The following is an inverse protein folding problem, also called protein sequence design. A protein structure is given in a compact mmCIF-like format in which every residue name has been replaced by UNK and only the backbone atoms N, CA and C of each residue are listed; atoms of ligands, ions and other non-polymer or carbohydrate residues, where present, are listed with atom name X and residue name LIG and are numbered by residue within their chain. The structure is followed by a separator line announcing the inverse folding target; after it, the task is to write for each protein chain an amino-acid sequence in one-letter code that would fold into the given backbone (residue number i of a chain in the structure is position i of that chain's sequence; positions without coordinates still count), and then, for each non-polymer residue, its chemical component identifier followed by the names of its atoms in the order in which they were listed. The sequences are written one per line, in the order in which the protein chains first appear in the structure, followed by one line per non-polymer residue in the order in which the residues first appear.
data_IF_292234322942
#
_entry.id   IF_292234322942
#
_cell.length_a   1.000
_cell.length_b   1.000
_cell.length_c   1.000
_cell.angle_alpha   90.00
_cell.angle_beta   90.00
_cell.angle_gamma   90.00
#
_symmetry.space_group_name_H-M   'P 1'
#
loop_
_entity.id
_entity.type
_entity.pdbx_description
1 polymer ?
#
# COMPACT_ATOMS: atom_id res chain seq x y z
N UNK A 1 20.27 10.59 -7.28
CA UNK A 1 18.81 10.54 -6.35
C UNK A 1 18.00 8.96 -6.44
N UNK A 2 18.45 7.86 -6.88
CA UNK A 2 17.75 6.85 -7.02
C UNK A 2 17.74 5.26 -6.02
N UNK A 3 18.52 6.09 -5.05
CA UNK A 3 18.67 5.22 -3.34
C UNK A 3 17.70 5.31 -2.53
N UNK A 4 16.78 6.69 -2.50
CA UNK A 4 15.37 6.63 -1.36
C UNK A 4 14.64 5.41 -1.68
N UNK A 5 13.99 5.82 -3.15
CA UNK A 5 12.71 5.14 -3.33
C UNK A 5 13.01 3.58 -3.39
N UNK A 6 14.35 3.23 -3.89
CA UNK A 6 14.86 1.46 -3.75
C UNK A 6 15.21 1.02 -2.58
N UNK A 7 15.57 1.88 -1.30
CA UNK A 7 15.90 1.38 -0.05
C UNK A 7 14.28 1.28 0.42
N UNK A 8 13.54 2.23 0.36
CA UNK A 8 11.85 2.01 0.87
C UNK A 8 11.52 0.63 0.29
N UNK A 9 11.21 0.58 -1.22
CA UNK A 9 10.69 -0.87 -1.62
C UNK A 9 11.49 -2.11 -1.27
N UNK A 10 12.67 -1.86 -0.92
CA UNK A 10 13.58 -2.76 -0.16
C UNK A 10 13.27 -3.50 1.25
N UNK A 11 12.97 -2.00 1.77
CA UNK A 11 12.23 -2.52 3.03
C UNK A 11 11.39 -2.96 3.33
N UNK A 12 10.08 -2.55 2.36
CA UNK A 12 8.95 -3.07 2.01
C UNK A 12 8.51 -4.61 1.83
N UNK A 13 9.85 -4.67 0.92
CA UNK A 13 9.79 -6.29 0.81
C UNK A 13 10.28 -7.51 1.69
N UNK A 14 11.56 -6.79 2.57
CA UNK A 14 11.68 -7.56 3.36
C UNK A 14 10.70 -7.58 4.84
N UNK A 15 9.94 -6.40 4.76
CA UNK A 15 8.85 -6.62 5.95
C UNK A 15 7.97 -7.80 5.53
N UNK A 16 7.56 -7.41 4.15
CA UNK A 16 6.17 -8.45 3.64
C UNK A 16 7.03 -10.40 3.43
N UNK A 17 7.93 -10.68 3.68
CA UNK A 17 8.37 -11.59 3.85
C UNK A 17 7.78 -12.33 4.90
N UNK A 18 7.74 -11.73 6.43
CA UNK A 18 7.20 -12.50 7.98
C UNK A 18 5.50 -12.38 7.44
N UNK A 19 5.07 -11.63 6.67
CA UNK A 19 3.57 -11.24 6.54
C UNK A 19 2.86 -12.69 5.79
N UNK A 20 3.35 -12.28 4.01
CA UNK A 20 3.62 -13.66 3.28
C UNK A 20 3.66 -14.77 3.81
N UNK A 21 4.79 -15.16 4.73
CA UNK A 21 4.57 -16.29 5.56
C UNK A 21 3.61 -16.67 6.35
N UNK A 22 2.92 -15.77 6.50
CA UNK A 22 1.73 -16.55 8.14
C UNK A 22 0.50 -15.97 6.90
N UNK A 23 0.11 -15.47 6.08
CA UNK A 23 -0.74 -15.42 4.93
C UNK A 23 -0.73 -16.76 4.04
N UNK A 24 0.58 -17.48 3.80
CA UNK A 24 0.59 -18.46 3.34
C UNK A 24 -0.02 -19.91 4.28
N UNK A 25 0.28 -19.77 5.59
CA UNK A 25 0.11 -20.73 6.31
C UNK A 25 -1.59 -20.71 7.08
N UNK A 26 -2.62 -19.22 6.52
CA UNK A 26 -3.75 -19.36 6.64
C UNK A 26 -4.77 -20.74 6.19
N UNK A 27 -5.55 -20.90 7.02
CA UNK A 27 -6.58 -21.92 6.20
C UNK A 27 -7.43 -21.53 5.32
N UNK A 28 -7.74 -22.58 4.13
CA UNK A 28 -9.06 -21.95 2.71
C UNK A 28 -9.84 -21.35 3.37
N UNK A 29 -10.41 -21.31 4.33
CA UNK A 29 -11.68 -20.95 4.68
C UNK A 29 -11.19 -19.15 4.76
N UNK A 30 -9.78 -18.71 5.55
CA UNK A 30 -9.38 -17.44 5.88
C UNK A 30 -9.04 -16.78 4.58
N UNK A 31 -8.83 -17.71 3.62
CA UNK A 31 -8.32 -17.11 2.48
C UNK A 31 -9.26 -17.32 1.30
N UNK A 32 -10.61 -17.49 1.45
CA UNK A 32 -11.66 -17.39 0.65
C UNK A 32 -12.07 -16.19 0.21
N UNK A 33 -11.82 -14.79 0.66
CA UNK A 33 -12.76 -13.76 0.11
C UNK A 33 -11.14 -12.49 0.61
N UNK A 34 -10.43 -13.10 -0.67
CA UNK A 34 -8.96 -12.09 -0.13
C UNK A 34 -9.23 -10.87 -0.46
N UNK A 35 -8.76 -9.79 0.24
CA UNK A 35 -8.34 -8.38 0.29
C UNK A 35 -7.34 -7.84 0.69
N UNK A 36 -6.46 -7.36 -0.24
CA UNK A 36 -5.18 -6.31 0.22
C UNK A 36 -6.06 -4.67 -0.09
N UNK A 37 -5.57 -4.48 1.52
CA UNK A 37 -5.39 -2.80 1.46
C UNK A 37 -3.76 -2.43 0.90
N UNK A 38 -3.70 -1.66 0.11
CA UNK A 38 -2.47 -0.71 0.04
C UNK A 38 -2.30 0.63 0.49
N UNK A 39 -1.83 1.02 1.42
CA UNK A 39 -1.71 2.33 2.07
C UNK A 39 -0.90 3.20 1.35
N UNK A 40 -1.36 4.23 1.08
CA UNK A 40 0.05 5.62 0.02
C UNK A 40 -0.13 6.41 1.03
N UNK A 41 0.79 7.14 1.04
CA UNK A 41 1.15 8.68 1.61
C UNK A 41 1.10 9.56 0.22
N UNK A 42 1.73 10.55 0.56
CA UNK A 42 2.12 11.88 0.27
C UNK A 42 4.08 11.63 0.08
N UNK A 43 4.52 12.06 -1.24
CA UNK A 43 5.92 12.25 -1.28
C UNK A 43 6.66 13.35 -0.52
N UNK A 44 7.83 13.12 0.30
CA UNK A 44 7.79 13.32 1.25
C UNK A 44 8.01 14.89 1.18
N UNK A 45 7.83 15.89 1.69
CA UNK A 45 7.65 17.46 2.08
C UNK A 45 6.46 17.93 2.01
N UNK A 46 5.14 16.99 1.61
CA UNK A 46 4.17 17.98 1.43
C UNK A 46 2.54 17.41 2.89
N UNK A 47 3.34 16.68 3.44
CA UNK A 47 3.04 16.28 4.83
C UNK A 47 3.11 17.62 5.85
N UNK A 48 4.08 19.01 5.55
CA UNK A 48 3.88 20.20 6.07
C UNK A 48 3.00 21.35 5.87
N UNK A 49 2.20 21.21 4.41
CA UNK A 49 2.39 21.93 3.71
C UNK A 49 0.29 21.48 3.49
N UNK A 50 -0.33 22.45 3.77
CA UNK A 50 -2.00 22.25 3.42
C UNK A 50 -1.77 21.70 1.95
N UNK A 51 -2.21 20.53 1.79
CA UNK A 51 -2.63 20.34 0.15
C UNK A 51 -4.02 20.92 0.02
N UNK A 52 -4.12 21.30 -0.98
CA UNK A 52 -5.37 22.12 -1.31
C UNK A 52 -6.20 21.09 -2.14
N UNK A 53 -7.89 20.71 -1.49
CA UNK A 53 -8.42 19.81 -2.10
C UNK A 53 -8.84 19.53 -3.22
N UNK A 54 -8.25 20.78 -4.58
CA UNK A 54 -8.17 20.41 -5.89
C UNK A 54 -6.83 19.90 -6.25
N UNK A 55 -5.86 20.21 -5.56
CA UNK A 55 -4.53 19.35 -6.00
C UNK A 55 -4.47 17.55 -5.60
N UNK A 56 -5.16 17.54 -4.41
CA UNK A 56 -5.94 15.80 -3.70
C UNK A 56 -6.86 15.67 -5.20
N UNK A 57 -7.66 16.12 -5.21
CA UNK A 57 -8.61 15.93 -6.38
C UNK A 57 -8.07 15.25 -7.57
N UNK A 58 -7.17 16.13 -8.07
CA UNK A 58 -6.44 15.91 -9.24
C UNK A 58 -5.28 14.64 -9.55
N UNK A 59 -4.63 14.57 -8.09
CA UNK A 59 -3.46 13.58 -7.70
C UNK A 59 -5.01 12.48 -7.75
N UNK A 60 -5.73 11.47 -6.94
CA UNK A 60 -6.93 11.04 -6.70
C UNK A 60 -7.45 10.66 -8.17
N UNK A 61 -7.83 11.54 -9.20
CA UNK A 61 -8.32 11.29 -10.21
C UNK A 61 -7.67 10.53 -11.26
N UNK A 62 -6.18 11.29 -11.33
CA UNK A 62 -4.82 10.92 -12.28
C UNK A 62 -4.69 9.76 -12.00
N UNK A 63 -4.29 9.20 -10.79
CA UNK A 63 -3.70 7.93 -10.36
C UNK A 63 -4.87 6.62 -10.74
N UNK A 64 -6.12 7.40 -10.55
CA UNK A 64 -7.32 6.32 -10.80
C UNK A 64 -7.78 5.74 -11.57
N UNK A 65 -7.42 7.08 -12.92
CA UNK A 65 -7.37 6.33 -14.83
C UNK A 65 -6.01 5.76 -14.84
N UNK A 66 -4.89 6.10 -14.40
CA UNK A 66 -3.82 4.81 -14.83
C UNK A 66 -4.42 3.61 -13.66
N UNK A 67 -4.36 3.43 -12.96
CA UNK A 67 -5.21 2.22 -12.10
C UNK A 67 -5.77 1.48 -12.57
N UNK A 68 -6.82 2.02 -13.11
CA UNK A 68 -8.09 1.25 -13.97
C UNK A 68 -7.40 0.50 -15.18
N UNK A 69 -5.94 1.24 -15.73
CA UNK A 69 -5.81 0.96 -17.22
C UNK A 69 -4.50 -0.54 -17.07
N UNK A 70 -4.43 -0.22 -15.94
CA UNK A 70 -3.44 -1.40 -15.51
C UNK A 70 -4.16 -3.23 -15.71
N UNK A 71 -5.40 -3.15 -15.50
CA UNK A 71 -6.06 -4.21 -15.26
C UNK A 71 -6.06 -5.19 -14.32
N UNK A 72 -5.23 -4.53 -12.82
CA UNK A 72 -5.19 -5.01 -11.76
C UNK A 72 -6.64 -5.54 -11.06
N UNK A 73 -6.98 -6.41 -10.11
CA UNK A 73 -7.89 -6.55 -10.01
C UNK A 73 -8.95 -5.94 -8.93
N UNK A 74 -8.64 -4.61 -8.62
CA UNK A 74 -8.86 -3.45 -8.01
C UNK A 74 -10.57 -3.11 -7.17
N UNK A 75 -10.73 -2.82 -6.43
CA UNK A 75 -12.00 -2.05 -5.88
C UNK A 75 -12.76 -0.87 -6.92
N UNK A 76 -14.43 -0.50 -6.48
CA UNK A 76 -13.99 0.76 -7.38
C UNK A 76 -14.88 1.74 -5.88
N UNK A 77 -14.09 3.00 -6.02
CA UNK A 77 -13.03 3.29 -6.54
C UNK A 77 -11.74 2.78 -6.56
N UNK A 78 -10.66 2.64 -6.82
CA UNK A 78 -9.41 1.92 -6.87
C UNK A 78 -8.15 2.78 -6.05
N UNK A 79 -8.72 4.52 -5.71
CA UNK A 79 -8.25 4.56 -4.76
C UNK A 79 -8.79 6.18 -4.41
N UNK A 80 -8.63 5.88 -2.96
CA UNK A 80 -9.53 7.10 -2.13
C UNK A 80 -8.69 7.59 -1.07
N UNK A 81 -7.86 8.90 -1.91
CA UNK A 81 -7.12 9.97 -0.83
C UNK A 81 -7.95 10.70 -0.11
N UNK A 82 -7.46 10.50 1.14
CA UNK A 82 -7.57 11.43 2.58
C UNK A 82 -6.31 12.38 2.48
N UNK A 83 -6.69 13.49 4.01
CA UNK A 83 -5.71 14.44 4.48
C UNK A 83 -4.42 14.28 4.42
N UNK A 84 -4.09 12.84 5.04
CA UNK A 84 -2.82 12.19 5.65
C UNK A 84 -2.29 11.45 4.22
N UNK A 85 -2.98 10.61 3.66
CA UNK A 85 -2.83 9.59 2.63
C UNK A 85 -4.27 8.57 2.15
N UNK A 86 -3.75 7.65 1.75
CA UNK A 86 -4.99 6.80 0.81
C UNK A 86 -4.88 5.30 1.07
N UNK A 87 -5.89 4.78 0.15
CA UNK A 87 -5.73 3.20 0.24
C UNK A 87 -6.22 2.94 -1.11
N UNK A 88 -5.92 2.12 -1.69
CA UNK A 88 -6.14 0.96 -2.40
C UNK A 88 -6.50 -0.31 -2.27
N UNK A 89 -7.78 -0.77 -2.64
CA UNK A 89 -8.10 -2.15 -2.35
C UNK A 89 -8.11 -3.41 -2.99
N UNK A 90 -7.37 -3.98 -3.33
CA UNK A 90 -7.56 -5.34 -4.18
C UNK A 90 -8.33 -6.20 -3.80
N UNK A 91 -8.60 -7.28 -5.18
CA UNK A 91 -9.28 -8.32 -4.18
C UNK A 91 -8.34 -9.77 -4.88
N UNK A 92 -6.99 -10.10 -3.93
CA UNK A 92 -5.97 -10.55 -4.51
C UNK A 92 -5.66 -11.64 -3.37
N UNK A 93 -5.04 -12.65 -3.27
CA UNK A 93 -4.39 -13.20 -2.35
C UNK A 93 -2.90 -12.69 -2.67
N UNK A 94 -2.33 -11.90 -1.25
CA UNK A 94 -0.75 -11.54 -1.48
C UNK A 94 0.26 -12.88 -1.39
N UNK A 95 1.44 -13.26 -2.21
CA UNK A 95 2.05 -14.02 -2.22
C UNK A 95 3.70 -13.25 -2.61
N UNK A 96 4.43 -13.68 -2.86
CA UNK A 96 5.82 -13.44 -2.76
C UNK A 96 5.86 -13.12 -4.25
N UNK A 97 5.17 -13.47 -5.57
CA UNK A 97 5.16 -13.03 -6.61
C UNK A 97 4.09 -11.89 -7.04
N UNK A 98 2.88 -12.20 -6.28
CA UNK A 98 1.99 -10.99 -6.32
C UNK A 98 2.43 -9.78 -5.22
N UNK A 99 3.79 -9.74 -5.03
CA UNK A 99 4.42 -8.37 -4.42
C UNK A 99 5.18 -7.81 -5.41
N UNK A 100 5.78 -8.86 -6.00
CA UNK A 100 7.02 -8.25 -7.07
C UNK A 100 5.70 -7.78 -8.23
N UNK A 101 5.15 -8.23 -8.80
CA UNK A 101 4.27 -7.85 -9.65
C UNK A 101 3.72 -6.34 -9.44
N UNK A 102 3.26 -6.38 -8.09
CA UNK A 102 2.44 -4.57 -7.89
C UNK A 102 3.74 -4.09 -7.72
N UNK A 103 4.98 -4.41 -7.21
CA UNK A 103 5.86 -3.59 -6.63
C UNK A 103 6.86 -2.93 -8.38
N UNK A 104 6.32 -3.93 -9.12
CA UNK A 104 6.91 -3.68 -10.70
C UNK A 104 6.11 -2.12 -11.37
N UNK A 105 4.91 -2.18 -10.98
CA UNK A 105 3.46 -0.94 -11.21
C UNK A 105 3.22 -0.29 -10.24
N UNK A 106 2.90 -0.29 -8.96
CA UNK A 106 2.45 0.78 -8.54
C UNK A 106 3.13 1.78 -7.92
N UNK A 107 4.84 1.52 -7.79
CA UNK A 107 5.40 2.78 -7.24
C UNK A 107 5.88 3.40 -8.41
N UNK A 108 6.00 3.28 -9.66
CA UNK A 108 6.07 4.26 -10.62
C UNK A 108 5.05 5.06 -11.10
N UNK A 109 3.77 4.34 -11.27
CA UNK A 109 2.53 5.22 -11.07
C UNK A 109 1.63 5.35 -10.27
N UNK A 110 2.07 5.66 -9.45
CA UNK A 110 1.82 6.56 -8.15
C UNK A 110 2.86 7.79 -7.59
N UNK A 111 4.09 7.45 -7.90
CA UNK A 111 4.90 8.92 -8.06
C UNK A 111 5.04 9.88 -9.12
N UNK A 112 4.28 9.33 -10.15
CA UNK A 112 3.79 10.26 -11.26
C UNK A 112 2.71 11.44 -11.14
N UNK A 113 2.27 10.77 -9.50
CA UNK A 113 1.10 11.99 -8.80
C UNK A 113 1.64 12.07 -7.83
N UNK A 114 2.96 12.41 -7.37
CA UNK A 114 3.38 12.61 -6.17
C UNK A 114 3.07 12.05 -5.22
N UNK A 115 2.62 10.69 -5.15
CA UNK A 115 2.40 9.50 -3.96
C UNK A 115 3.23 8.31 -3.93
N UNK A 116 2.80 7.46 -2.81
CA UNK A 116 3.96 6.51 -2.98
C UNK A 116 3.69 5.35 -1.48
N UNK A 117 4.11 4.39 -2.07
CA UNK A 117 3.44 3.64 -1.21
C UNK A 117 4.39 3.38 0.27
N UNK A 118 3.39 3.52 0.91
CA UNK A 118 3.33 3.54 2.68
C UNK A 118 3.72 1.72 2.76
N UNK A 119 2.60 1.03 2.62
CA UNK A 119 2.56 -0.54 2.79
C UNK A 119 1.41 -1.31 2.54
N UNK A 120 0.94 -2.30 2.70
CA UNK A 120 0.03 -3.48 2.79
C UNK A 120 -0.46 -4.27 3.57
N UNK A 121 -1.99 -4.14 3.74
CA UNK A 121 -2.34 -5.43 4.88
C UNK A 121 -3.62 -6.26 4.39
N UNK A 122 -2.87 -7.64 4.46
CA UNK A 122 -4.14 -8.55 4.19
C UNK A 122 -5.53 -8.64 4.92
N UNK A 123 -6.82 -8.10 4.80
CA UNK A 123 -8.10 -7.86 5.23
C UNK A 123 -9.01 -8.94 4.50
N UNK A 124 -9.28 -9.97 5.40
CA UNK A 124 -10.15 -11.13 5.02
C UNK A 124 -11.92 -10.64 5.03
N UNK A 125 -12.25 -10.58 4.30
CA UNK A 125 -13.99 -10.21 4.88
C UNK A 125 -14.52 -10.41 5.12
N UNK A 126 -14.79 -11.54 6.12
CA UNK A 126 -15.73 -12.46 6.45
C UNK A 126 -14.59 -13.14 7.39
N UNK A 127 -14.17 -13.02 8.33
CA UNK A 127 -13.72 -14.07 9.19
C UNK A 127 -14.17 -13.16 11.09
N UNK A 128 -15.04 -13.48 11.54
CA UNK A 128 -15.45 -12.63 13.00
C UNK A 128 -13.84 -12.50 13.98
N UNK A 129 -13.81 -11.36 14.04
CA UNK A 129 -13.09 -10.86 15.01
C UNK A 129 -11.26 -11.64 14.55
N UNK A 130 -10.79 -12.01 14.12
CA UNK A 130 -9.21 -12.45 14.11
C UNK A 130 -8.76 -11.82 15.00
N UNK A 131 -8.56 -12.57 16.47
CA UNK A 131 -7.95 -12.47 17.49
C UNK A 131 -6.39 -12.04 17.30
N UNK A 132 -5.83 -10.84 17.13
CA UNK A 132 -5.30 -9.30 17.54
C UNK A 132 -4.44 -9.61 16.46
N UNK A 133 -4.00 -10.04 14.80
CA UNK A 133 -3.47 -9.40 14.02
C UNK A 133 -3.53 -9.19 13.12
N UNK A 134 -3.52 -8.68 12.03
CA UNK A 134 -3.24 -8.46 10.27
C UNK A 134 -2.19 -8.81 10.00
N UNK A 135 -1.88 -9.48 8.70
CA UNK A 135 -0.80 -9.71 8.23
C UNK A 135 -0.86 -8.37 7.42
N UNK A 136 0.41 -7.71 7.63
CA UNK A 136 0.88 -6.39 6.98
C UNK A 136 2.42 -6.18 6.87
N UNK A 137 2.93 -5.21 6.62
CA UNK A 137 4.20 -4.72 5.63
C UNK A 137 4.96 -3.02 5.49
N UNK A 138 5.15 -2.21 6.07
CA UNK A 138 5.69 -1.34 6.01
C UNK A 138 6.78 -0.47 5.11
N UNK A 139 6.92 0.16 4.13
CA UNK A 139 7.95 0.73 3.78
C UNK A 139 8.96 1.20 4.82
N UNK A 140 8.73 1.98 6.16
CA UNK A 140 9.32 2.68 7.03
C UNK A 140 10.39 1.69 7.83
N UNK A 141 11.31 2.25 8.35
CA UNK A 141 12.70 1.89 9.02
C UNK A 141 12.01 2.15 10.69
N UNK A 142 12.63 1.20 11.20
CA UNK A 142 12.58 1.39 12.42
C UNK A 142 12.94 2.96 13.49
N UNK A 143 14.40 3.54 12.27
CA UNK A 143 14.81 4.25 12.70
C UNK A 143 14.33 5.93 12.09
N UNK A 144 12.99 5.36 11.32
CA UNK A 144 12.30 6.87 11.28
C UNK A 144 11.29 7.21 12.58
N UNK A 145 10.76 6.61 13.32
CA UNK A 145 10.15 6.41 14.66
C UNK A 145 11.01 6.59 15.61
N UNK A 146 12.14 7.20 15.52
CA UNK A 146 13.43 7.69 16.42
C UNK A 146 13.41 8.90 15.80
N UNK A 147 13.57 9.35 14.66
CA UNK A 147 13.47 10.90 14.36
C UNK A 147 13.15 11.82 15.15
N UNK A 148 11.62 11.05 15.34
CA UNK A 148 10.15 11.75 15.90
C UNK A 148 10.31 12.32 17.46
N UNK A 149 11.13 11.64 18.25
CA UNK A 149 11.21 12.02 19.30
C UNK A 149 12.39 13.07 20.07
N UNK A 150 12.67 13.79 19.14
CA UNK A 150 13.35 14.70 19.13
C UNK A 150 13.25 16.68 18.24
#
# INVERSE_FOLDING_TARGET
MSNEVDDHLNELRRQSASALNWVANLTDAQKGMPQVCWTIGWRHDLYKIPVDDEVVQKAASGANRELMATGLPLSDPPLELWSLGGEIFERSLPTAEWLEDRLAVLPELLEHHGLWIQGWAYEPRDIQPLHNWVPQAWSYREDDFDAQKH
#
